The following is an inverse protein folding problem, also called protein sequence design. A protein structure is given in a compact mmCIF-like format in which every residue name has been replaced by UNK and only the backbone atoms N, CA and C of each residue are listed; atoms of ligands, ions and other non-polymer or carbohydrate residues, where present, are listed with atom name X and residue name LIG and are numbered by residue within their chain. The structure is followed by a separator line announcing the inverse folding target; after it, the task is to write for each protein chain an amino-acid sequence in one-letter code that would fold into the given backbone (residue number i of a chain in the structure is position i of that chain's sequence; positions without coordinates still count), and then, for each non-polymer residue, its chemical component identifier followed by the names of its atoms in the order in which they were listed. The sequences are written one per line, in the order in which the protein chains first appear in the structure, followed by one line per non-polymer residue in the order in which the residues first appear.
data_IF_571040090990
#
_entry.id   IF_571040090990
#
_cell.length_a   1.000
_cell.length_b   1.000
_cell.length_c   1.000
_cell.angle_alpha   90.00
_cell.angle_beta   90.00
_cell.angle_gamma   90.00
#
_symmetry.space_group_name_H-M   'P 1'
#
loop_
_entity.id
_entity.type
_entity.pdbx_description
1 polymer ?
#
# COMPACT_ATOMS: atom_id res chain seq x y z
N UNK A 1 -17.50 2.85 -1.03
CA UNK A 1 -16.12 2.98 -2.14
C UNK A 1 -15.44 3.56 -0.85
N UNK A 2 -13.80 2.76 -1.25
CA UNK A 2 -12.69 2.62 -0.63
C UNK A 2 -11.89 3.98 -1.69
N UNK A 3 -10.75 4.84 -1.06
CA UNK A 3 -10.35 5.50 -1.84
C UNK A 3 -8.84 5.13 -1.53
N UNK A 4 -7.73 4.46 -2.22
CA UNK A 4 -6.68 4.23 -2.49
C UNK A 4 -5.81 4.96 -3.30
N UNK A 5 -4.66 5.66 -1.98
CA UNK A 5 -3.96 6.16 -2.99
C UNK A 5 -2.16 5.80 -3.29
N UNK A 6 -1.74 5.67 -4.39
CA UNK A 6 -1.10 5.14 -4.89
C UNK A 6 0.43 6.16 -4.36
N UNK A 7 1.36 5.87 -3.50
CA UNK A 7 2.46 6.56 -3.25
C UNK A 7 3.63 5.53 -3.80
N UNK A 8 4.71 5.12 -2.50
CA UNK A 8 5.88 4.54 -3.36
C UNK A 8 6.76 5.48 -4.12
N UNK A 9 8.33 5.09 -4.28
CA UNK A 9 8.91 5.93 -5.16
C UNK A 9 9.20 5.48 -6.58
N UNK A 10 8.46 4.51 -6.79
CA UNK A 10 8.67 3.56 -8.21
C UNK A 10 7.68 2.61 -8.79
N UNK A 11 7.36 2.55 -9.79
CA UNK A 11 5.99 1.96 -10.45
C UNK A 11 4.63 2.17 -10.43
N UNK A 12 4.25 3.20 -9.66
CA UNK A 12 3.24 3.84 -9.32
C UNK A 12 2.23 3.68 -9.91
N UNK A 13 2.59 3.56 -11.57
CA UNK A 13 1.24 3.23 -12.35
C UNK A 13 1.08 1.55 -12.83
N UNK A 14 2.05 0.62 -12.34
CA UNK A 14 2.12 -0.06 -12.72
C UNK A 14 0.93 -0.84 -11.08
N UNK A 15 1.07 -0.12 -10.13
CA UNK A 15 0.60 -0.43 -8.83
C UNK A 15 -0.55 0.31 -8.96
N UNK A 16 -1.12 0.77 -9.36
CA UNK A 16 -2.12 1.84 -9.89
C UNK A 16 -3.40 0.98 -10.80
N UNK A 17 -2.22 0.27 -12.08
CA UNK A 17 -3.45 -0.48 -12.46
C UNK A 17 -3.46 -2.19 -11.94
N UNK A 18 -2.69 -2.86 -11.51
CA UNK A 18 -3.02 -3.54 -10.72
C UNK A 18 -4.73 -3.96 -10.21
N UNK A 19 -3.95 -2.65 -8.90
CA UNK A 19 -5.22 -2.33 -7.67
C UNK A 19 -6.23 -1.86 -8.24
N UNK A 20 -6.39 -1.33 -9.51
CA UNK A 20 -7.69 -0.75 -10.37
C UNK A 20 -8.51 -1.94 -10.83
N UNK A 21 -7.88 -3.04 -11.23
CA UNK A 21 -8.21 -4.14 -12.10
C UNK A 21 -9.15 -5.26 -10.90
N UNK A 22 -8.09 -5.34 -9.68
CA UNK A 22 -8.64 -6.16 -8.80
C UNK A 22 -9.92 -5.55 -7.99
N UNK A 23 -9.81 -4.05 -7.33
CA UNK A 23 -11.09 -3.25 -6.64
C UNK A 23 -12.24 -3.37 -7.75
N UNK A 24 -12.08 -2.87 -9.45
CA UNK A 24 -13.27 -2.31 -9.83
C UNK A 24 -13.90 -1.16 -8.66
N UNK A 25 -15.24 -1.50 -9.41
CA UNK A 25 -16.18 -0.16 -8.45
C UNK A 25 -16.08 0.26 -6.84
N UNK A 26 -15.60 -1.19 -5.76
CA UNK A 26 -15.14 -1.16 -4.79
C UNK A 26 -14.28 0.17 -4.70
N UNK A 27 -13.55 0.22 -5.51
CA UNK A 27 -12.42 1.78 -4.98
C UNK A 27 -11.83 2.25 -5.72
N UNK A 28 -11.64 3.75 -5.60
CA UNK A 28 -11.25 4.77 -6.66
C UNK A 28 -9.17 4.85 -5.99
N UNK A 29 -8.84 4.80 -7.16
CA UNK A 29 -7.64 4.50 -7.39
C UNK A 29 -6.78 6.27 -7.59
N UNK A 30 -6.03 6.44 -6.92
CA UNK A 30 -5.07 7.90 -7.71
C UNK A 30 -3.49 7.70 -7.49
N UNK A 31 -3.09 8.06 -8.34
CA UNK A 31 -1.54 8.36 -8.08
C UNK A 31 -1.17 9.65 -7.52
N UNK A 32 -0.59 9.78 -6.67
CA UNK A 32 0.22 11.07 -5.65
C UNK A 32 1.44 10.87 -5.52
N UNK A 33 2.35 12.10 -5.32
CA UNK A 33 3.26 11.96 -5.06
C UNK A 33 3.66 11.63 -3.30
N UNK A 34 4.99 11.28 -2.89
CA UNK A 34 4.70 10.06 -1.80
C UNK A 34 3.96 10.94 -0.43
N UNK A 35 4.74 12.48 -0.34
CA UNK A 35 4.12 12.96 0.55
C UNK A 35 2.59 13.45 0.31
N UNK A 36 2.25 13.44 -0.54
CA UNK A 36 0.43 13.98 -0.74
C UNK A 36 -0.36 12.77 -0.54
N UNK A 37 0.60 11.01 -0.70
CA UNK A 37 -0.29 10.48 -0.98
C UNK A 37 -0.19 10.00 0.96
N UNK A 38 0.77 10.32 1.87
CA UNK A 38 0.90 10.22 3.48
C UNK A 38 0.20 11.43 3.66
N UNK A 39 -0.05 12.46 3.23
CA UNK A 39 -0.83 13.17 3.89
C UNK A 39 -2.27 13.10 3.65
N UNK A 40 -2.79 12.52 2.44
CA UNK A 40 -4.47 12.21 2.22
C UNK A 40 -4.57 11.12 3.56
N UNK A 41 -3.80 10.27 3.74
CA UNK A 41 -4.32 9.43 4.65
C UNK A 41 -4.29 9.71 6.23
N UNK A 42 -3.21 10.95 6.09
CA UNK A 42 -3.25 11.25 7.58
C UNK A 42 -4.44 12.72 7.61
N UNK A 43 -5.19 12.75 6.69
CA UNK A 43 -6.13 13.92 6.85
C UNK A 43 -7.41 13.43 6.44
N UNK A 44 -7.56 12.07 6.39
CA UNK A 44 -8.75 10.83 6.23
C UNK A 44 -9.22 11.17 4.61
N UNK A 45 -8.49 11.98 3.46
CA UNK A 45 -9.07 12.40 2.27
C UNK A 45 -8.64 11.11 1.66
N UNK A 46 -7.48 9.83 1.77
CA UNK A 46 -7.98 8.61 1.64
C UNK A 46 -8.06 7.25 2.97
N UNK A 47 -8.39 6.36 2.19
CA UNK A 47 -8.47 5.23 3.13
C UNK A 47 -7.14 4.40 3.35
N UNK A 48 -6.38 4.25 2.21
CA UNK A 48 -5.38 3.40 2.42
C UNK A 48 -4.65 3.62 1.53
N UNK A 49 -3.29 3.29 1.41
CA UNK A 49 -1.89 3.76 1.21
C UNK A 49 -1.05 2.53 0.42
N UNK A 50 -0.71 2.56 -0.87
CA UNK A 50 0.22 1.47 -1.60
C UNK A 50 1.24 2.11 -2.00
N UNK A 51 2.61 1.71 -1.93
CA UNK A 51 3.76 1.82 -2.52
C UNK A 51 4.55 0.80 -2.54
N UNK A 52 5.67 1.11 -3.72
CA UNK A 52 6.37 0.11 -4.16
C UNK A 52 8.08 1.10 -4.04
N UNK A 53 8.70 0.03 -3.14
CA UNK A 53 10.05 0.56 -3.90
C UNK A 53 11.15 -0.84 -4.20
N UNK A 54 12.39 -0.34 -3.90
CA UNK A 54 13.30 -1.80 -4.29
C UNK A 54 13.38 -2.90 -2.87
N UNK A 55 13.04 -2.21 -1.45
CA UNK A 55 13.53 -2.83 -0.07
C UNK A 55 12.19 -3.40 0.06
N UNK A 56 11.03 -2.42 -0.45
CA UNK A 56 9.38 -2.87 0.10
C UNK A 56 9.20 -2.00 1.77
N UNK A 57 10.28 -1.62 2.10
CA UNK A 57 10.07 -1.39 3.29
C UNK A 57 10.62 0.55 3.62
N UNK A 58 11.83 1.04 3.00
CA UNK A 58 12.54 1.83 3.13
C UNK A 58 11.65 3.33 2.17
N UNK A 59 11.94 3.37 0.22
CA UNK A 59 10.91 4.47 -0.34
C UNK A 59 9.91 4.06 -0.18
N UNK A 60 9.25 2.76 -0.01
CA UNK A 60 7.58 2.34 -0.35
C UNK A 60 7.25 3.33 0.56
N UNK A 61 7.50 3.08 2.27
CA UNK A 61 6.70 3.99 2.94
C UNK A 61 7.10 4.56 3.81
N UNK A 62 8.61 5.18 3.35
CA UNK A 62 9.51 6.51 4.50
C UNK A 62 8.25 7.75 4.85
N UNK A 63 7.62 8.25 3.58
CA UNK A 63 6.34 9.28 4.02
C UNK A 63 5.69 8.94 4.68
N UNK A 64 5.23 7.98 4.28
CA UNK A 64 4.03 7.13 5.41
C UNK A 64 4.34 6.72 6.81
N UNK A 65 5.35 6.56 7.14
CA UNK A 65 5.83 6.01 8.27
C UNK A 65 6.15 7.74 9.32
N UNK A 66 6.86 8.47 8.25
CA UNK A 66 7.08 9.71 8.94
C UNK A 66 5.92 10.49 9.18
N UNK A 67 4.41 10.62 8.35
CA UNK A 67 3.37 11.44 8.82
C UNK A 67 2.55 10.50 9.45
N UNK A 68 2.23 9.09 10.01
CA UNK A 68 1.75 8.30 10.11
C UNK A 68 2.19 7.55 11.37
N UNK A 69 3.44 7.44 11.75
CA UNK A 69 3.80 6.86 12.61
C UNK A 69 3.75 5.55 11.99
N UNK A 70 5.22 4.41 12.55
CA UNK A 70 5.12 2.89 12.13
C UNK A 70 4.44 1.92 12.50
N UNK A 71 2.97 2.80 13.86
CA UNK A 71 1.92 1.89 13.87
C UNK A 71 1.08 1.51 12.74
N UNK A 72 0.65 3.12 11.90
CA UNK A 72 -0.04 2.64 10.71
C UNK A 72 0.22 1.99 9.10
N UNK A 73 1.72 1.45 9.61
CA UNK A 73 2.64 1.22 8.56
C UNK A 73 2.51 -0.64 8.28
N UNK A 74 2.17 -1.28 7.35
CA UNK A 74 3.29 -2.85 6.65
C UNK A 74 3.99 -3.28 6.11
N UNK A 75 5.28 -3.44 6.11
CA UNK A 75 6.00 -3.76 4.27
C UNK A 75 5.73 -5.48 4.79
N UNK A 76 4.85 -5.40 3.91
CA UNK A 76 4.65 -6.89 3.19
C UNK A 76 5.34 -7.61 2.72
N UNK A 77 6.41 -7.16 2.03
CA UNK A 77 7.36 -7.98 1.39
C UNK A 77 8.59 -6.98 1.38
N UNK A 78 9.69 -7.42 1.11
CA UNK A 78 11.31 -7.54 0.66
C UNK A 78 12.15 -8.01 0.17
N UNK A 79 12.72 -7.99 -0.18
CA UNK A 79 13.68 -8.90 -1.42
C UNK A 79 13.90 -10.24 -0.87
N UNK A 80 13.77 -11.18 -1.36
CA UNK A 80 13.80 -12.65 -1.34
C UNK A 80 12.61 -13.03 0.17
N UNK A 81 11.81 -12.04 0.35
CA UNK A 81 10.75 -12.32 1.26
C UNK A 81 9.68 -11.72 0.89
N UNK A 82 8.13 -12.57 0.83
CA UNK A 82 6.81 -12.01 0.66
C UNK A 82 6.31 -12.91 2.20
N UNK A 83 5.92 -11.68 3.01
CA UNK A 83 4.99 -12.18 4.37
C UNK A 83 3.81 -13.18 3.69
N UNK A 84 3.44 -14.34 4.59
CA UNK A 84 1.95 -15.13 4.11
C UNK A 84 0.97 -14.35 4.06
N UNK A 85 -0.13 -14.66 3.56
CA UNK A 85 -1.24 -14.64 3.26
C UNK A 85 -1.90 -14.01 4.58
N UNK A 86 -1.56 -15.07 5.42
CA UNK A 86 -2.01 -15.04 7.18
C UNK A 86 -1.78 -13.68 7.96
N UNK A 87 0.18 -13.57 7.71
CA UNK A 87 0.34 -12.44 8.15
C UNK A 87 0.44 -11.01 7.39
N UNK A 88 -0.39 -11.33 6.33
CA UNK A 88 -0.49 -10.28 5.75
C UNK A 88 -2.13 -9.78 6.07
N UNK A 89 -3.11 -10.35 6.46
CA UNK A 89 -4.94 -10.20 6.99
C UNK A 89 -3.75 -10.26 8.58
N UNK A 90 -3.44 -10.58 9.37
CA UNK A 90 -3.00 -9.82 10.09
C UNK A 90 -2.69 -8.04 10.30
N UNK A 91 -1.77 -8.14 9.30
CA UNK A 91 -1.73 -6.65 9.58
C UNK A 91 -2.96 -5.50 8.84
N UNK A 92 -3.69 -5.92 8.24
CA UNK A 92 -4.92 -5.54 8.10
C UNK A 92 -5.70 -5.56 9.05
N UNK A 93 -6.14 -6.63 9.82
CA UNK A 93 -6.97 -6.53 10.95
C UNK A 93 -6.58 -6.03 12.22
N UNK A 94 -5.10 -5.41 12.00
CA UNK A 94 -4.80 -4.71 13.02
C UNK A 94 -4.24 -3.46 12.48
N UNK A 95 -5.31 -2.64 11.75
CA UNK A 95 -5.99 -1.52 11.17
C UNK A 95 -4.68 -0.90 10.97
N UNK A 96 -4.00 -1.22 10.06
CA UNK A 96 -2.74 -0.53 9.34
C UNK A 96 -3.38 -0.05 7.96
N UNK A 97 -2.63 1.24 7.54
CA UNK A 97 -3.34 1.90 6.37
C UNK A 97 -2.61 2.14 5.36
N UNK A 98 -1.48 2.10 5.47
CA UNK A 98 0.04 1.59 4.86
C UNK A 98 0.31 0.13 4.52
N UNK A 99 0.52 0.62 3.07
CA UNK A 99 1.36 -1.03 2.75
C UNK A 99 2.81 -0.65 1.69
N UNK A 100 3.61 -1.48 2.15
CA UNK A 100 4.87 -1.34 1.18
C UNK A 100 5.50 -2.59 0.78
N UNK A 101 5.98 -2.67 -0.43
CA UNK A 101 6.35 -3.99 -1.00
C UNK A 101 6.92 -3.48 -1.75
N UNK A 102 7.99 -4.72 -2.59
CA UNK A 102 8.92 -4.33 -3.47
C UNK A 102 8.32 -4.81 -4.68
N UNK A 103 8.87 -3.53 -6.00
CA UNK A 103 7.95 -3.59 -6.89
C UNK A 103 7.70 -5.35 -7.40
N UNK A 104 8.95 -5.74 -7.63
CA UNK A 104 8.80 -7.47 -7.99
C UNK A 104 7.50 -8.20 -7.64
N UNK A 105 6.96 -8.24 -6.36
CA UNK A 105 6.12 -8.76 -5.52
C UNK A 105 4.62 -8.07 -6.08
N UNK A 106 4.58 -7.07 -6.31
CA UNK A 106 3.50 -6.24 -6.81
C UNK A 106 2.31 -7.05 -6.76
N UNK A 107 2.07 -8.02 -7.95
CA UNK A 107 1.08 -8.85 -8.48
C UNK A 107 0.96 -9.91 -7.53
N UNK A 108 1.33 -9.82 -6.45
CA UNK A 108 1.11 -11.36 -5.66
C UNK A 108 0.69 -11.21 -4.55
N UNK A 109 0.85 -9.85 -3.82
CA UNK A 109 0.56 -8.91 -2.04
C UNK A 109 -1.00 -7.85 -2.60
N UNK A 110 -0.42 -7.43 -3.88
CA UNK A 110 -1.99 -6.36 -3.88
C UNK A 110 -3.06 -7.33 -3.92
N UNK A 111 -3.06 -8.58 -4.76
CA UNK A 111 -4.62 -9.03 -4.40
C UNK A 111 -4.88 -9.42 -3.21
N UNK A 112 -3.95 -9.87 -1.94
CA UNK A 112 -4.23 -10.48 -0.77
C UNK A 112 -3.96 -9.11 -0.39
N UNK A 113 -3.78 -8.18 -0.20
CA UNK A 113 -3.80 -7.09 0.61
C UNK A 113 -5.71 -6.47 0.50
N UNK A 114 -5.79 -6.81 -0.58
CA UNK A 114 -7.38 -6.23 -1.71
C UNK A 114 -8.71 -6.89 -0.92
N UNK A 115 -8.00 -8.20 -0.88
CA UNK A 115 -9.24 -9.19 -0.41
C UNK A 115 -9.48 -9.14 0.73
N UNK A 116 -8.78 -8.64 1.74
CA UNK A 116 -9.13 -8.46 3.07
C UNK A 116 -9.32 -6.36 3.35
N UNK A 117 -9.40 -5.65 2.12
CA UNK A 117 -9.24 -4.47 2.12
C UNK A 117 -10.63 -3.83 2.14
N UNK A 118 -11.06 -4.26 0.94
CA UNK A 118 -12.52 -4.40 0.06
C UNK A 118 -13.45 -5.86 0.49
#
# INVERSE_FOLDING_TARGET
MKRIVIGGQIDKQRVADITAKIAGDKASIEIKSDIEAAMAIKTGAADFYLGACNTGGGGALAMAIALLGMGQCATVSMPGNIKSEAEIKAEVEAGKKAYGFTAQHAEEVIPVILKYLL
#
